data_IF_342393919345
#
_entry.id   IF_342393919345
#
_cell.length_a   1.000
_cell.length_b   1.000
_cell.length_c   1.000
_cell.angle_alpha   90.00
_cell.angle_beta   90.00
_cell.angle_gamma   90.00
#
_symmetry.space_group_name_H-M   'P 1'
#
loop_
_entity.id
_entity.type
_entity.pdbx_description
1 polymer ?
#
# COMPACT_ATOMS: atom_id res chain seq x y z
N UNK A 1 34.19 -10.23 30.32
CA UNK A 1 33.45 -11.50 29.68
C UNK A 1 31.98 -11.95 29.94
N UNK A 2 31.11 -12.59 29.47
CA UNK A 2 30.52 -11.97 27.88
C UNK A 2 29.31 -12.64 28.03
N UNK A 3 28.58 -11.93 28.00
CA UNK A 3 27.32 -12.38 28.09
C UNK A 3 26.31 -13.34 27.18
N UNK A 4 25.83 -14.22 27.57
CA UNK A 4 25.23 -15.81 26.89
C UNK A 4 24.73 -15.33 25.77
N UNK A 5 25.29 -15.36 24.69
CA UNK A 5 23.87 -15.74 23.37
C UNK A 5 24.33 -16.88 23.15
N UNK A 6 22.69 -17.89 23.02
CA UNK A 6 22.73 -18.78 22.41
C UNK A 6 21.62 -19.96 22.57
N UNK A 7 20.32 -19.49 21.22
CA UNK A 7 19.02 -19.66 21.39
C UNK A 7 18.71 -19.74 20.22
N UNK A 8 19.17 -18.13 19.86
CA UNK A 8 18.76 -17.39 18.28
C UNK A 8 19.89 -17.76 17.60
N UNK A 9 20.70 -18.04 17.64
CA UNK A 9 22.30 -18.16 16.57
C UNK A 9 21.48 -19.57 15.93
N UNK A 10 21.45 -20.65 16.55
CA UNK A 10 21.18 -22.04 16.06
C UNK A 10 20.07 -22.32 15.41
N UNK A 11 18.77 -21.77 15.81
CA UNK A 11 17.89 -21.93 15.16
C UNK A 11 17.83 -20.84 13.85
N UNK A 12 18.04 -20.03 13.58
CA UNK A 12 18.58 -19.05 12.41
C UNK A 12 19.25 -20.00 11.16
N UNK A 13 20.43 -20.20 11.55
CA UNK A 13 21.19 -21.20 10.90
C UNK A 13 20.81 -22.43 10.50
N UNK A 14 19.79 -22.91 11.36
CA UNK A 14 19.28 -24.48 10.64
C UNK A 14 18.41 -23.90 9.52
N UNK A 15 17.42 -23.08 9.88
CA UNK A 15 16.37 -22.20 8.72
C UNK A 15 17.22 -22.47 7.54
N UNK A 16 18.06 -21.29 7.53
CA UNK A 16 18.53 -20.74 6.33
C UNK A 16 19.82 -22.38 5.48
N UNK A 17 20.06 -23.26 6.31
CA UNK A 17 20.77 -24.27 5.80
C UNK A 17 19.28 -25.26 4.76
N UNK A 18 18.22 -24.81 5.69
CA UNK A 18 17.10 -25.96 5.35
C UNK A 18 16.62 -24.96 4.10
N UNK A 19 16.85 -23.80 3.53
CA UNK A 19 16.38 -23.01 2.39
C UNK A 19 15.32 -21.85 2.86
N UNK A 20 15.21 -22.02 4.36
CA UNK A 20 13.98 -21.44 4.77
C UNK A 20 14.56 -19.61 5.24
N UNK A 21 14.40 -18.93 4.45
CA UNK A 21 14.45 -17.80 5.04
C UNK A 21 12.96 -16.41 5.21
N UNK A 22 13.53 -15.76 6.33
CA UNK A 22 12.60 -15.26 6.76
C UNK A 22 11.69 -13.82 6.20
N UNK A 23 10.59 -14.17 5.75
CA UNK A 23 9.94 -12.63 5.09
C UNK A 23 9.25 -11.59 5.71
N UNK A 24 9.91 -11.69 7.13
CA UNK A 24 9.65 -10.29 8.30
C UNK A 24 10.06 -9.57 8.32
N UNK A 25 9.87 -8.26 7.16
CA UNK A 25 10.42 -6.76 7.75
C UNK A 25 9.85 -5.68 6.67
N UNK A 26 9.84 -4.61 6.72
CA UNK A 26 9.16 -3.45 5.99
C UNK A 26 9.70 -3.87 4.34
N UNK A 27 10.38 -5.00 4.16
CA UNK A 27 11.04 -4.96 2.81
C UNK A 27 9.95 -5.22 1.64
N UNK A 28 8.85 -5.92 2.05
CA UNK A 28 7.48 -6.34 1.33
C UNK A 28 6.55 -5.13 1.13
N UNK A 29 6.18 -4.32 2.16
CA UNK A 29 5.80 -2.89 2.53
C UNK A 29 6.41 -1.70 1.90
N UNK A 30 7.10 -2.08 1.61
CA UNK A 30 8.40 -0.94 0.86
C UNK A 30 8.70 -1.22 -0.76
N UNK A 31 8.26 -2.39 -1.31
CA UNK A 31 8.73 -2.54 -2.39
C UNK A 31 7.16 -1.84 -3.20
N UNK A 32 8.06 -0.88 -4.11
CA UNK A 32 6.78 0.04 -4.85
C UNK A 32 6.45 -0.81 -6.23
N UNK A 33 7.35 -1.90 -6.80
CA UNK A 33 6.95 -2.05 -8.02
C UNK A 33 5.85 -3.46 -7.74
N UNK A 34 5.77 -3.62 -6.66
CA UNK A 34 4.84 -4.89 -6.65
C UNK A 34 3.89 -4.23 -6.23
N UNK A 35 4.01 -3.04 -5.23
CA UNK A 35 2.65 -2.48 -4.71
C UNK A 35 1.95 -1.62 -6.02
N UNK A 36 2.51 -1.48 -6.25
CA UNK A 36 1.98 -0.59 -8.03
C UNK A 36 1.52 -1.64 -8.97
N UNK A 37 1.77 -2.97 -8.78
CA UNK A 37 1.34 -4.23 -9.85
C UNK A 37 0.42 -4.31 -9.41
N UNK A 38 0.11 -4.31 -8.18
CA UNK A 38 -1.30 -4.98 -7.52
C UNK A 38 -2.71 -3.64 -7.62
N UNK A 39 -1.98 -2.45 -7.76
CA UNK A 39 -3.04 -1.48 -7.31
C UNK A 39 -3.00 -0.90 -9.05
N UNK A 40 -2.44 -2.03 -10.02
CA UNK A 40 -3.01 -2.05 -11.53
C UNK A 40 -3.42 -2.61 -11.57
N UNK A 41 -3.36 -3.95 -11.21
CA UNK A 41 -4.23 -5.00 -11.16
C UNK A 41 -5.51 -4.91 -10.80
N UNK A 42 -5.95 -4.19 -9.56
CA UNK A 42 -7.39 -3.41 -9.32
C UNK A 42 -7.84 -2.27 -10.09
N UNK A 43 -6.77 -1.44 -10.35
CA UNK A 43 -7.59 -0.99 -11.72
C UNK A 43 -8.11 -1.33 -12.99
N UNK A 44 -7.71 -2.58 -13.39
CA UNK A 44 -7.92 -2.87 -14.26
C UNK A 44 -8.90 -3.80 -14.15
N UNK A 45 -9.33 -4.19 -12.85
CA UNK A 45 -10.26 -4.99 -12.32
C UNK A 45 -11.96 -3.92 -12.07
N UNK A 46 -11.67 -2.38 -12.45
CA UNK A 46 -12.16 -1.27 -11.43
C UNK A 46 -12.59 -1.49 -10.41
N UNK A 47 -11.68 -1.58 -9.43
CA UNK A 47 -12.28 -1.69 -8.09
C UNK A 47 -10.66 -1.26 -7.20
N UNK A 48 -11.21 -0.84 -5.80
CA UNK A 48 -9.98 -0.22 -4.89
C UNK A 48 -10.01 -1.73 -4.06
N UNK A 49 -9.20 -1.14 -3.50
CA UNK A 49 -8.71 -2.60 -2.58
C UNK A 49 -8.78 -1.59 -0.93
N UNK A 50 -8.92 -2.04 0.37
CA UNK A 50 -9.31 -1.96 1.85
C UNK A 50 -7.26 -1.87 1.61
N UNK A 51 -7.44 -0.99 2.75
CA UNK A 51 -5.75 -1.15 3.58
C UNK A 51 -5.33 -2.59 4.03
N UNK A 52 -6.16 -3.49 5.15
CA UNK A 52 -6.12 -4.55 5.11
C UNK A 52 -5.81 -5.63 4.31
N UNK A 53 -6.66 -5.44 3.14
CA UNK A 53 -6.67 -6.45 1.56
C UNK A 53 -4.96 -6.48 1.41
N UNK A 54 -4.61 -5.34 0.80
CA UNK A 54 -3.55 -4.88 0.59
C UNK A 54 -2.59 -5.37 1.05
N UNK A 55 -2.60 -5.06 2.55
CA UNK A 55 -1.02 -5.32 3.67
C UNK A 55 -1.58 -6.90 3.68
N UNK A 56 -2.63 -7.70 3.14
CA UNK A 56 -2.98 -8.88 3.57
C UNK A 56 -2.36 -9.62 2.57
N UNK A 57 -2.03 -9.23 0.93
CA UNK A 57 -1.67 -9.94 -0.22
C UNK A 57 -0.06 -9.82 -0.03
N UNK A 58 0.31 -9.12 0.75
CA UNK A 58 1.90 -8.47 0.50
C UNK A 58 2.47 -9.34 2.04
N UNK A 59 1.18 -10.51 2.85
CA UNK A 59 1.63 -11.16 3.72
C UNK A 59 1.78 -10.54 5.28
N UNK A 60 1.08 -9.73 5.23
CA UNK A 60 1.15 -8.67 6.74
C UNK A 60 -0.30 -8.48 7.15
N UNK A 61 -0.31 -9.40 8.35
CA UNK A 61 -1.68 -8.58 8.82
C UNK A 61 -1.94 -6.71 9.43
N UNK A 62 -2.68 -6.32 9.70
CA UNK A 62 -2.58 -5.04 9.60
C UNK A 62 -2.33 -4.06 11.08
N UNK A 63 -1.55 -3.58 11.16
CA UNK A 63 -1.34 -2.72 12.18
C UNK A 63 -0.97 -1.57 11.73
N UNK A 64 -1.32 -0.04 12.71
CA UNK A 64 -1.10 1.39 12.11
C UNK A 64 0.47 1.43 12.27
N UNK A 65 1.60 1.00 12.37
CA UNK A 65 2.66 1.34 12.25
C UNK A 65 3.05 0.58 10.26
N UNK A 66 2.71 -0.18 10.28
CA UNK A 66 2.51 -1.11 8.91
C UNK A 66 1.53 -0.12 7.33
N UNK A 67 0.61 -0.08 8.11
CA UNK A 67 -0.35 1.38 7.55
C UNK A 67 0.55 2.53 7.37
N UNK A 68 1.06 2.88 8.16
CA UNK A 68 1.78 3.71 8.09
C UNK A 68 3.27 3.60 7.15
N UNK A 69 3.93 2.57 7.11
CA UNK A 69 5.03 2.55 6.37
C UNK A 69 4.05 2.00 4.63
N UNK A 70 3.08 1.72 4.52
CA UNK A 70 2.65 1.71 3.30
C UNK A 70 2.05 2.74 2.56
N UNK A 71 1.41 3.42 3.49
CA UNK A 71 1.04 5.13 3.01
C UNK A 71 2.68 5.62 2.39
N UNK A 72 3.51 6.17 2.91
CA UNK A 72 4.90 6.53 2.36
C UNK A 72 4.86 5.49 1.13
N UNK A 73 4.76 4.46 0.50
CA UNK A 73 5.17 3.83 -0.54
C UNK A 73 4.11 4.36 -1.75
N UNK A 74 2.63 4.28 -0.84
CA UNK A 74 1.69 4.60 -2.07
C UNK A 74 2.18 6.26 -2.50
N UNK A 75 2.80 7.04 -1.33
CA UNK A 75 2.97 8.38 -1.97
C UNK A 75 4.30 8.82 -2.86
N UNK A 76 5.09 7.63 -2.79
CA UNK A 76 6.26 7.63 -3.51
C UNK A 76 5.74 6.68 -5.24
N UNK A 77 4.71 6.23 -5.13
CA UNK A 77 4.08 5.58 -6.40
C UNK A 77 3.23 6.62 -7.10
N UNK A 78 2.48 7.23 -6.38
CA UNK A 78 2.12 8.99 -6.93
C UNK A 78 2.74 9.54 -7.58
N UNK A 79 3.85 10.11 -7.00
CA UNK A 79 4.76 10.97 -7.25
C UNK A 79 5.49 10.29 -8.54
N UNK A 80 5.72 9.41 -8.37
CA UNK A 80 6.67 8.39 -9.75
C UNK A 80 5.50 8.63 -10.90
N UNK A 81 4.15 8.00 -10.61
CA UNK A 81 3.36 8.23 -11.74
C UNK A 81 3.44 9.76 -12.16
N UNK A 82 3.18 10.72 -11.34
CA UNK A 82 2.84 11.84 -11.54
C UNK A 82 3.83 12.28 -12.90
N UNK A 83 5.02 12.22 -12.54
CA UNK A 83 6.22 12.09 -13.99
C UNK A 83 6.22 11.65 -14.49
N UNK A 84 4.89 10.66 -15.32
CA UNK A 84 4.87 9.98 -16.28
C UNK A 84 2.83 10.49 -16.84
N UNK A 85 2.58 11.74 -15.82
CA UNK A 85 1.26 11.51 -16.12
C UNK A 85 0.45 10.13 -16.22
N UNK A 86 0.11 9.78 -14.94
CA UNK A 86 -0.57 8.86 -14.87
C UNK A 86 -2.00 9.34 -13.49
N UNK A 87 -2.75 8.93 -13.45
CA UNK A 87 -3.58 8.86 -12.35
C UNK A 87 -3.15 8.20 -11.26
N UNK A 88 -3.67 8.94 -10.15
CA UNK A 88 -2.82 8.62 -8.33
C UNK A 88 -3.65 7.40 -8.17
N UNK A 89 -2.73 6.65 -8.02
CA UNK A 89 -3.43 4.84 -7.59
C UNK A 89 -3.24 4.66 -6.31
N UNK A 90 -2.68 6.03 -5.56
CA UNK A 90 -3.12 5.77 -4.02
C UNK A 90 -4.53 5.93 -4.08
N UNK A 91 -5.54 6.78 -4.76
CA UNK A 91 -6.91 6.87 -4.61
C UNK A 91 -7.87 5.46 -4.34
N UNK A 92 -7.23 4.08 -4.60
CA UNK A 92 -7.90 3.06 -5.24
C UNK A 92 -7.20 2.07 -3.64
N UNK A 93 -6.76 2.85 -2.87
CA UNK A 93 -6.74 1.99 -1.22
C UNK A 93 -7.02 2.65 -0.24
N UNK A 94 -8.30 2.41 0.23
CA UNK A 94 -9.31 2.83 1.27
C UNK A 94 -9.56 2.18 2.59
N UNK A 95 -10.12 2.89 3.20
CA UNK A 95 -10.82 2.26 4.31
C UNK A 95 -11.38 1.53 4.15
N UNK A 96 -11.87 0.20 4.87
CA UNK A 96 -12.93 -0.83 5.18
C UNK A 96 -14.64 -0.04 5.72
N UNK A 97 -14.63 0.86 6.22
CA UNK A 97 -15.33 1.30 6.89
C UNK A 97 -16.51 1.80 6.15
N UNK A 98 -15.79 2.82 5.08
CA UNK A 98 -17.16 4.06 4.28
C UNK A 98 -16.18 3.93 2.28
N UNK A 99 -15.36 3.01 2.59
CA UNK A 99 -14.47 3.01 1.25
C UNK A 99 -13.97 4.53 0.97
N UNK A 100 -13.81 5.35 1.55
CA UNK A 100 -12.65 6.31 1.12
C UNK A 100 -11.15 6.35 1.57
N UNK A 101 -10.33 6.94 1.09
CA UNK A 101 -8.78 6.87 1.54
C UNK A 101 -8.58 7.70 2.85
N UNK A 102 -7.40 6.75 3.86
CA UNK A 102 -7.17 7.50 5.00
C UNK A 102 -6.90 8.58 4.88
N UNK A 103 -6.98 9.33 6.19
CA UNK A 103 -7.21 10.82 6.33
C UNK A 103 -5.45 11.42 5.89
N UNK A 104 -5.16 11.04 5.91
CA UNK A 104 -3.59 11.17 5.30
C UNK A 104 -3.80 11.38 4.22
N UNK A 105 -4.11 11.00 3.46
CA UNK A 105 -4.46 10.76 1.82
C UNK A 105 -4.50 12.34 1.74
N UNK A 106 -5.61 12.87 2.75
CA UNK A 106 -6.28 14.08 1.93
C UNK A 106 -5.46 15.10 2.10
N UNK A 107 -4.67 15.06 2.90
CA UNK A 107 -3.52 16.25 3.99
C UNK A 107 -2.94 16.69 2.27
N UNK A 108 -2.81 18.24 2.62
CA UNK A 108 -1.86 18.73 1.29
C UNK A 108 -3.06 18.90 0.13
N UNK A 109 -4.33 18.65 -0.02
CA UNK A 109 -4.88 18.73 -1.14
C UNK A 109 -5.47 19.87 -1.22
N UNK A 110 -5.20 20.54 -1.51
CA UNK A 110 -6.29 22.34 -1.49
C UNK A 110 -6.92 22.12 -2.11
N UNK A 111 -7.68 21.24 -3.23
CA UNK A 111 -9.11 21.30 -3.71
C UNK A 111 -9.80 20.41 -3.08
N UNK A 112 -9.45 19.70 -2.23
CA UNK A 112 -10.63 18.71 -1.74
C UNK A 112 -11.76 19.19 -1.29
N UNK A 113 -12.67 18.29 -1.07
CA UNK A 113 -13.77 18.53 -0.09
C UNK A 113 -13.42 17.96 1.30
N UNK A 114 -14.21 17.90 1.81
CA UNK A 114 -13.95 17.33 3.49
C UNK A 114 -13.91 15.76 3.74
N UNK A 115 -12.87 15.27 4.40
CA UNK A 115 -12.55 13.99 3.76
C UNK A 115 -13.46 12.43 4.78
N UNK A 116 -14.73 12.98 4.62
CA UNK A 116 -16.10 12.44 5.04
C UNK A 116 -17.10 12.98 3.93
N UNK A 117 -17.95 12.49 4.32
CA UNK A 117 -19.57 12.45 3.85
C UNK A 117 -19.86 12.40 2.24
N UNK A 118 -20.92 12.36 1.48
CA UNK A 118 -21.08 12.71 -0.10
C UNK A 118 -20.29 13.31 -0.90
N UNK A 119 -19.84 14.16 -0.28
CA UNK A 119 -18.30 15.28 -1.49
C UNK A 119 -17.17 14.70 -1.58
N UNK A 120 -16.74 14.11 -0.67
CA UNK A 120 -15.56 13.02 -0.43
C UNK A 120 -15.60 12.12 -1.53
N UNK A 121 -17.08 11.04 -1.33
CA UNK A 121 -17.04 10.00 -2.53
C UNK A 121 -17.42 10.42 -3.66
N UNK A 122 -17.79 11.47 -4.06
CA UNK A 122 -18.01 11.91 -5.10
C UNK A 122 -16.49 11.94 -6.09
N UNK A 123 -15.74 13.05 -5.17
CA UNK A 123 -14.55 13.52 -5.32
C UNK A 123 -13.55 11.82 -5.77
N UNK A 124 -13.77 10.71 -4.56
CA UNK A 124 -12.78 9.71 -4.31
C UNK A 124 -13.53 9.29 -5.87
N UNK A 125 -14.44 8.81 -6.29
CA UNK A 125 -15.31 8.40 -7.03
C UNK A 125 -14.65 8.59 -8.29
N UNK A 126 -14.46 9.93 -9.01
CA UNK A 126 -14.09 10.44 -10.14
C UNK A 126 -12.40 10.19 -10.35
N UNK A 127 -11.62 10.27 -9.55
CA UNK A 127 -10.15 10.11 -8.97
C UNK A 127 -9.80 8.11 -9.54
N UNK A 128 -10.86 8.02 -8.80
CA UNK A 128 -11.06 6.30 -8.80
C UNK A 128 -11.53 5.61 -10.20
N UNK A 129 -12.44 6.64 -10.71
CA UNK A 129 -12.82 6.11 -12.63
C UNK A 129 -11.17 6.23 -13.47
N UNK A 130 -10.75 7.86 -13.36
CA UNK A 130 -9.45 8.05 -13.82
C UNK A 130 -8.48 6.93 -13.96
N UNK A 131 -8.23 6.49 -12.75
CA UNK A 131 -7.30 5.25 -12.99
C UNK A 131 -8.14 4.20 -13.23
N UNK A 132 -9.20 3.12 -13.62
CA UNK A 132 -9.83 2.71 -14.24
C UNK A 132 -9.93 2.95 -15.88
N UNK A 133 -9.95 4.12 -16.02
CA UNK A 133 -9.99 4.47 -17.39
C UNK A 133 -8.95 4.30 -18.39
N UNK A 134 -7.85 4.79 -17.38
CA UNK A 134 -6.38 4.91 -17.60
C UNK A 134 -5.85 3.73 -18.88
N UNK A 135 -4.73 3.44 -19.69
CA UNK A 135 -4.36 2.71 -20.72
C UNK A 135 -3.66 2.00 -20.13
N UNK A 136 -3.63 1.46 -18.94
CA UNK A 136 -2.06 1.01 -18.23
C UNK A 136 -1.13 0.11 -19.17
N UNK A 137 0.03 0.51 -18.95
CA UNK A 137 1.17 -0.77 -19.84
C UNK A 137 1.74 -1.10 -19.10
N UNK A 138 2.24 -2.56 -19.46
CA UNK A 138 2.85 -3.14 -18.88
C UNK A 138 3.99 -3.15 -18.76
#
# INVERSE_FOLDING_TARGET
MTRASGHGDTLSRWLEAEGIVPVEGPGAIADVARIRALLIEAAGEGRALSYSELLGQLGHRFTRPKMRALCRTLDAIDRDGSARGEPELAVLVVRETDRLPGAGWWSGRADAPAWNGPEARAYVERLQRACFDWRWRG
#
